data_IF_049079107159
#
_entry.id   IF_049079107159
#
_cell.length_a   1.000
_cell.length_b   1.000
_cell.length_c   1.000
_cell.angle_alpha   90.00
_cell.angle_beta   90.00
_cell.angle_gamma   90.00
#
_symmetry.space_group_name_H-M   'P 1'
#
loop_
_entity.id
_entity.type
_entity.pdbx_description
1 polymer ?
#
# COMPACT_ATOMS: atom_id res chain seq x y z
N UNK A 1 39.19 40.63 -19.46
CA UNK A 1 37.72 40.33 -19.07
C UNK A 1 36.98 39.24 -19.77
N UNK A 2 37.04 38.47 -18.61
CA UNK A 2 35.88 36.99 -18.78
C UNK A 2 36.97 35.93 -19.45
N UNK A 3 37.22 34.88 -18.76
CA UNK A 3 37.57 34.07 -18.86
C UNK A 3 37.78 32.71 -17.84
N UNK A 4 38.12 33.72 -16.08
CA UNK A 4 39.04 32.72 -15.53
C UNK A 4 37.26 32.59 -13.99
N UNK A 5 36.31 32.92 -14.28
CA UNK A 5 35.59 32.60 -13.52
C UNK A 5 34.42 32.00 -12.96
N UNK A 6 34.72 30.64 -14.45
CA UNK A 6 33.46 29.52 -14.48
C UNK A 6 34.74 28.52 -13.83
N UNK A 7 35.35 28.10 -13.18
CA UNK A 7 36.30 27.01 -12.90
C UNK A 7 36.20 26.95 -10.86
N UNK A 8 35.51 28.00 -10.74
CA UNK A 8 35.45 28.22 -9.46
C UNK A 8 34.13 27.44 -8.06
N UNK A 9 33.12 27.52 -9.32
CA UNK A 9 31.77 26.85 -8.71
C UNK A 9 31.88 25.99 -9.07
N UNK A 10 32.29 24.60 -9.72
CA UNK A 10 32.12 23.44 -10.00
C UNK A 10 32.61 22.39 -8.91
N UNK A 11 33.61 23.17 -8.25
CA UNK A 11 34.48 22.34 -7.06
C UNK A 11 33.67 22.24 -5.91
N UNK A 12 32.79 22.70 -5.96
CA UNK A 12 31.82 22.63 -4.57
C UNK A 12 30.67 21.85 -4.13
N UNK A 13 29.88 21.57 -5.25
CA UNK A 13 29.02 20.60 -5.29
C UNK A 13 28.98 19.00 -5.56
N UNK A 14 30.19 18.71 -5.25
CA UNK A 14 30.30 16.90 -4.96
C UNK A 14 31.13 16.67 -3.44
N UNK A 15 30.52 17.20 -2.46
CA UNK A 15 31.02 17.13 -1.65
C UNK A 15 30.61 17.12 -0.10
N UNK A 16 29.07 16.70 -0.43
CA UNK A 16 28.37 16.05 0.65
C UNK A 16 27.04 15.25 -0.58
N UNK A 17 27.92 13.73 -0.78
CA UNK A 17 27.31 12.65 -0.46
C UNK A 17 27.81 12.14 0.54
N UNK A 18 27.01 12.05 2.03
CA UNK A 18 27.47 11.44 3.10
C UNK A 18 27.84 9.73 2.53
N UNK A 19 29.00 9.28 2.31
CA UNK A 19 29.18 8.11 2.45
C UNK A 19 28.96 7.69 4.22
N UNK A 20 27.41 6.91 4.32
CA UNK A 20 27.45 6.22 4.84
C UNK A 20 28.17 5.15 5.63
N UNK A 21 29.17 4.81 6.41
CA UNK A 21 30.61 4.11 6.46
C UNK A 21 29.63 2.61 6.22
N UNK A 22 30.44 1.50 5.48
CA UNK A 22 30.00 0.70 5.61
C UNK A 22 30.21 -0.24 7.25
N UNK A 23 30.51 0.41 8.13
CA UNK A 23 30.82 -0.26 9.18
C UNK A 23 29.25 0.26 10.32
N UNK A 24 28.82 1.64 9.69
CA UNK A 24 27.32 2.06 10.28
C UNK A 24 26.40 1.30 9.71
N UNK A 25 26.08 0.95 8.38
CA UNK A 25 25.43 -0.23 7.93
C UNK A 25 25.90 -1.29 8.59
N UNK A 26 27.12 -1.77 8.74
CA UNK A 26 27.14 -3.42 9.36
C UNK A 26 26.47 -3.33 11.06
N UNK A 27 27.07 -2.20 11.76
CA UNK A 27 26.71 -1.93 12.91
C UNK A 27 24.73 -2.04 12.95
N UNK A 28 24.37 -1.24 12.15
CA UNK A 28 22.94 -0.96 12.26
C UNK A 28 22.47 -2.88 11.65
N UNK A 29 23.01 -3.43 10.91
CA UNK A 29 22.63 -4.70 10.50
C UNK A 29 23.00 -5.70 12.05
N UNK A 30 23.99 -5.77 12.58
CA UNK A 30 24.18 -6.24 13.29
C UNK A 30 23.33 -5.93 14.49
N UNK A 31 22.32 -4.69 15.07
CA UNK A 31 21.82 -4.94 15.64
C UNK A 31 20.28 -5.14 15.61
N UNK A 32 19.98 -5.41 14.44
CA UNK A 32 18.83 -5.78 13.23
C UNK A 32 18.75 -7.65 14.00
N UNK A 33 20.33 -8.27 13.88
CA UNK A 33 20.27 -9.24 13.82
C UNK A 33 20.63 -10.18 15.54
N UNK A 34 21.08 -9.27 16.59
CA UNK A 34 20.90 -9.62 17.53
C UNK A 34 19.57 -9.32 18.14
N UNK A 35 18.86 -8.92 17.70
CA UNK A 35 17.61 -8.79 18.18
C UNK A 35 16.69 -9.95 17.69
N UNK A 36 17.03 -10.44 16.99
CA UNK A 36 16.40 -11.89 15.95
C UNK A 36 16.45 -13.36 17.04
N UNK A 37 17.28 -13.39 17.57
CA UNK A 37 18.10 -14.52 18.22
C UNK A 37 17.66 -14.48 19.40
N UNK A 38 17.14 -13.53 19.96
CA UNK A 38 16.50 -13.62 21.54
C UNK A 38 15.58 -13.86 21.93
N UNK A 39 14.88 -14.09 20.66
CA UNK A 39 13.19 -14.40 20.81
C UNK A 39 13.02 -16.15 20.68
N UNK A 40 13.83 -16.45 20.42
CA UNK A 40 14.21 -18.44 20.33
C UNK A 40 14.52 -18.99 21.83
N UNK A 41 14.87 -18.43 22.94
CA UNK A 41 15.23 -19.15 23.90
C UNK A 41 14.84 -18.41 25.35
N UNK A 42 13.82 -19.18 25.31
CA UNK A 42 12.89 -18.80 27.00
C UNK A 42 13.80 -19.00 28.27
N UNK A 43 13.25 -17.76 28.74
CA UNK A 43 14.58 -18.21 29.84
C UNK A 43 14.62 -16.63 31.04
N UNK A 44 13.37 -16.47 32.28
CA UNK A 44 13.49 -15.22 32.70
C UNK A 44 14.60 -14.12 32.85
N UNK A 45 15.08 -12.85 33.12
CA UNK A 45 15.86 -12.10 33.48
C UNK A 45 14.77 -10.46 33.85
N UNK A 46 14.52 -10.39 34.82
CA UNK A 46 14.06 -9.08 35.52
C UNK A 46 14.93 -7.88 35.15
N UNK A 47 14.48 -6.85 34.49
CA UNK A 47 14.74 -5.73 34.47
C UNK A 47 15.54 -5.35 33.51
N UNK A 48 14.94 -5.18 31.62
CA UNK A 48 15.18 -4.00 30.89
C UNK A 48 14.76 -3.03 30.35
N UNK A 49 15.08 -2.12 30.56
CA UNK A 49 14.16 -0.84 29.93
C UNK A 49 13.43 -0.86 28.47
N UNK A 50 12.28 -0.14 27.84
CA UNK A 50 11.79 -0.43 26.74
C UNK A 50 12.68 -0.07 25.58
N UNK A 51 13.40 -1.31 24.93
CA UNK A 51 14.11 -1.42 23.89
C UNK A 51 13.31 -0.35 22.84
N UNK A 52 13.59 0.20 21.72
CA UNK A 52 13.07 1.14 20.64
C UNK A 52 12.47 -0.05 19.24
N UNK A 53 11.26 0.29 19.22
CA UNK A 53 10.69 -0.74 18.73
C UNK A 53 11.16 -0.79 17.20
N UNK A 54 11.75 -2.19 16.65
CA UNK A 54 12.02 -2.76 15.63
C UNK A 54 10.87 -2.54 14.92
N UNK A 55 10.31 -1.96 13.41
CA UNK A 55 8.88 -2.08 12.90
C UNK A 55 8.31 -3.42 12.69
N UNK A 56 7.28 -3.99 13.29
CA UNK A 56 6.66 -5.80 12.92
C UNK A 56 6.38 -4.97 11.52
N UNK A 57 6.62 -5.70 10.29
CA UNK A 57 5.38 -5.51 9.29
C UNK A 57 3.93 -5.41 9.98
N UNK A 58 3.21 -4.35 9.16
CA UNK A 58 1.90 -3.77 9.47
C UNK A 58 1.00 -5.39 8.80
N UNK A 59 0.42 -5.88 9.70
CA UNK A 59 -0.68 -6.92 9.47
C UNK A 59 -1.69 -5.41 8.16
N UNK A 60 -1.70 -6.58 7.51
CA UNK A 60 -3.25 -6.06 6.36
C UNK A 60 -4.59 -6.94 7.25
N UNK A 61 -5.77 -6.48 6.89
CA UNK A 61 -6.89 -6.95 7.12
C UNK A 61 -7.35 -8.26 6.37
N UNK A 62 -6.45 -8.18 5.19
CA UNK A 62 -6.31 -9.55 4.09
C UNK A 62 -5.27 -10.16 3.99
N UNK A 63 -5.63 -11.53 4.07
CA UNK A 63 -4.79 -12.63 4.41
C UNK A 63 -3.99 -12.68 2.90
N UNK A 64 -4.08 -13.23 1.68
CA UNK A 64 -3.54 -12.60 0.50
C UNK A 64 -2.24 -11.83 0.18
N UNK A 65 -2.97 -10.68 0.65
CA UNK A 65 -1.64 -9.23 0.75
C UNK A 65 -0.78 -9.59 1.81
N UNK A 66 -1.07 -10.25 2.82
CA UNK A 66 0.18 -10.33 4.19
C UNK A 66 1.13 -11.25 3.69
N UNK A 67 0.55 -12.13 2.98
CA UNK A 67 1.08 -13.42 2.07
C UNK A 67 2.20 -12.92 1.25
N UNK A 68 1.54 -11.75 0.30
CA UNK A 68 2.57 -11.05 -0.57
C UNK A 68 3.79 -9.85 0.06
N UNK A 69 3.11 -9.75 1.57
CA UNK A 69 3.91 -8.47 1.94
C UNK A 69 5.25 -9.61 2.66
N UNK A 70 4.90 -10.62 3.36
CA UNK A 70 5.70 -11.37 3.99
C UNK A 70 7.14 -11.81 2.83
N UNK A 71 6.14 -12.14 1.40
CA UNK A 71 7.39 -13.01 0.45
C UNK A 71 8.21 -11.41 0.10
N UNK A 72 7.91 -10.45 0.01
CA UNK A 72 8.57 -9.36 -0.40
C UNK A 72 9.60 -8.69 0.66
N UNK A 73 9.09 -8.58 2.04
CA UNK A 73 10.01 -8.53 2.79
C UNK A 73 11.04 -9.17 2.92
N UNK A 74 10.88 -10.68 2.55
CA UNK A 74 12.05 -11.88 2.80
C UNK A 74 12.70 -11.64 2.09
N UNK A 75 12.49 -11.69 0.60
CA UNK A 75 13.49 -11.24 -0.72
C UNK A 75 14.06 -10.48 -0.28
N UNK A 76 13.25 -9.09 -0.20
CA UNK A 76 14.16 -7.23 -0.20
C UNK A 76 14.29 -6.59 0.89
N UNK A 77 13.83 -7.48 2.37
CA UNK A 77 14.46 -6.21 3.26
C UNK A 77 13.30 -4.97 3.88
N UNK A 78 12.86 -5.13 2.32
CA UNK A 78 11.89 -3.71 2.57
C UNK A 78 10.72 -3.94 2.86
N UNK A 79 9.75 -2.95 4.11
CA UNK A 79 9.00 -3.24 4.43
C UNK A 79 7.57 -2.38 4.50
N UNK A 80 6.89 -1.23 3.67
CA UNK A 80 6.21 -0.65 3.15
C UNK A 80 5.50 -1.39 1.85
N UNK A 81 4.37 -1.38 1.94
CA UNK A 81 3.59 -2.18 0.52
C UNK A 81 3.53 -0.79 0.12
N UNK A 82 4.29 -1.30 -1.11
CA UNK A 82 4.30 -0.13 -2.59
C UNK A 82 3.40 -0.26 -3.48
N UNK A 83 2.59 0.24 -4.13
CA UNK A 83 1.16 0.05 -4.66
C UNK A 83 1.76 0.70 -6.17
N UNK A 84 1.43 0.03 -6.75
CA UNK A 84 1.82 0.66 -8.75
C UNK A 84 0.03 0.58 -9.64
N UNK A 85 0.48 1.02 -10.54
CA UNK A 85 -0.63 1.06 -11.55
C UNK A 85 -2.17 1.70 -11.39
N UNK A 86 -3.66 1.19 -11.81
CA UNK A 86 -4.61 1.59 -10.83
C UNK A 86 -4.92 1.30 -9.03
N UNK A 87 -4.15 2.10 -8.98
CA UNK A 87 -3.98 1.74 -7.19
C UNK A 87 -5.38 2.36 -6.20
N UNK A 88 -6.12 2.94 -6.55
CA UNK A 88 -7.48 4.01 -5.75
C UNK A 88 -7.90 2.41 -5.61
N UNK A 89 -8.44 2.15 -6.54
CA UNK A 89 -9.61 0.53 -5.58
C UNK A 89 -9.01 -0.13 -5.01
N UNK A 90 -7.51 -0.31 -4.70
CA UNK A 90 -7.22 -1.32 -3.51
C UNK A 90 -7.13 -0.80 -2.51
N UNK A 91 -7.12 0.94 -2.54
CA UNK A 91 -6.86 1.79 -1.23
C UNK A 91 -7.76 1.86 -0.85
N UNK A 92 -9.14 2.36 -2.07
CA UNK A 92 -10.51 2.44 -1.13
C UNK A 92 -10.94 1.10 -0.51
N UNK A 93 -10.60 0.03 -1.08
CA UNK A 93 -11.07 -1.53 -0.12
C UNK A 93 -11.05 -1.85 0.73
N UNK A 94 -9.04 -1.07 1.17
CA UNK A 94 -8.11 -1.60 2.30
C UNK A 94 -8.76 -0.15 3.30
N UNK A 95 -8.85 1.03 3.16
CA UNK A 95 -9.80 1.76 4.28
C UNK A 95 -10.90 1.51 4.09
N UNK A 96 -11.66 1.16 3.42
CA UNK A 96 -12.99 0.36 3.92
C UNK A 96 -12.99 -0.63 4.92
N UNK A 97 -12.13 -1.60 4.75
CA UNK A 97 -12.55 -2.53 5.67
C UNK A 97 -11.97 -2.58 6.88
N UNK A 98 -10.38 -1.33 7.33
CA UNK A 98 -10.03 -0.98 7.90
C UNK A 98 -11.24 -0.01 8.65
N UNK A 99 -12.12 0.29 8.37
CA UNK A 99 -12.79 1.74 9.13
C UNK A 99 -13.91 0.34 9.22
N UNK A 100 -14.47 -0.63 8.72
CA UNK A 100 -15.51 -1.00 9.01
C UNK A 100 -15.74 -2.01 10.70
N UNK A 101 -16.32 -2.62 11.25
CA UNK A 101 -16.09 -3.94 11.67
C UNK A 101 -15.58 -4.82 11.35
N UNK A 102 -14.98 -5.66 11.79
CA UNK A 102 -14.80 -5.75 13.25
C UNK A 102 -13.46 -4.88 13.40
N UNK A 103 -13.00 -4.43 12.38
CA UNK A 103 -11.47 -3.76 12.32
C UNK A 103 -11.45 -2.09 13.34
N UNK A 104 -12.47 -1.57 13.02
CA UNK A 104 -12.79 -0.20 13.50
C UNK A 104 -11.40 0.48 13.96
N UNK A 105 -10.81 0.66 12.85
CA UNK A 105 -9.38 1.68 12.99
C UNK A 105 -9.35 3.03 12.65
N UNK A 106 -8.93 3.96 12.32
CA UNK A 106 -8.49 5.17 12.06
C UNK A 106 -7.40 5.28 10.83
N UNK A 107 -7.77 6.12 9.60
CA UNK A 107 -6.86 5.93 8.58
C UNK A 107 -6.06 7.31 8.48
N UNK A 108 -5.05 7.83 7.99
CA UNK A 108 -4.55 8.83 7.51
C UNK A 108 -4.29 9.02 6.11
N UNK A 109 -4.93 9.57 5.30
CA UNK A 109 -4.60 9.59 3.82
C UNK A 109 -3.79 10.85 3.27
N UNK A 110 -2.07 10.81 2.89
CA UNK A 110 -1.72 11.95 2.20
C UNK A 110 -1.65 12.28 0.70
N UNK A 111 -2.74 12.70 0.48
CA UNK A 111 -2.83 12.86 -1.09
C UNK A 111 -2.28 14.02 -1.99
N UNK A 112 -0.82 13.49 -2.71
CA UNK A 112 -0.36 14.51 -2.97
C UNK A 112 -0.45 15.00 -3.97
N UNK A 113 -1.19 13.96 -4.90
CA UNK A 113 -1.71 14.14 -6.14
C UNK A 113 -3.43 14.79 -6.52
N UNK A 114 -4.19 14.48 -5.13
CA UNK A 114 -5.16 15.39 -5.09
C UNK A 114 -6.25 14.26 -5.53
N UNK A 115 -5.98 13.10 -6.03
CA UNK A 115 -7.23 11.87 -6.52
C UNK A 115 -7.77 10.80 -5.93
N UNK A 116 -7.16 11.04 -4.69
CA UNK A 116 -8.04 10.41 -3.35
C UNK A 116 -9.34 10.91 -3.36
N UNK A 117 -10.41 9.66 -3.27
CA UNK A 117 -11.44 10.64 -2.98
C UNK A 117 -12.42 9.54 -2.08
N UNK A 118 -12.81 10.22 -0.79
CA UNK A 118 -13.53 9.92 0.27
C UNK A 118 -15.12 9.07 0.01
N UNK A 119 -16.03 9.98 -0.95
CA UNK A 119 -16.86 9.76 -1.11
C UNK A 119 -17.21 8.10 -1.77
N UNK A 120 -15.96 7.64 -2.49
CA UNK A 120 -16.14 6.40 -3.10
C UNK A 120 -16.04 5.16 -2.21
N UNK A 121 -15.30 5.37 -0.93
CA UNK A 121 -15.40 4.44 0.20
C UNK A 121 -16.29 3.37 0.43
N UNK A 122 -17.81 4.57 0.82
CA UNK A 122 -19.42 3.60 0.45
C UNK A 122 -19.81 2.44 -0.38
N UNK A 123 -18.92 2.73 -1.47
CA UNK A 123 -19.69 1.73 -2.51
C UNK A 123 -18.77 0.68 -2.18
N UNK A 124 -17.49 0.59 -1.99
CA UNK A 124 -16.46 -0.43 -1.92
C UNK A 124 -17.01 -1.90 -0.77
N UNK A 125 -16.96 -3.11 -0.90
CA UNK A 125 -17.48 -4.00 -0.55
C UNK A 125 -15.94 -3.92 0.35
N UNK A 126 -15.71 -4.13 1.86
CA UNK A 126 -15.12 -4.91 2.85
C UNK A 126 -14.25 -6.24 1.96
N UNK A 127 -13.28 -6.20 2.49
CA UNK A 127 -12.06 -7.42 2.37
C UNK A 127 -13.65 -8.07 3.32
N UNK A 128 -14.20 -9.35 2.81
CA UNK A 128 -14.76 -10.93 3.32
C UNK A 128 -13.47 -11.10 4.78
N UNK A 129 -14.84 -10.87 5.94
CA UNK A 129 -13.66 -11.61 7.28
C UNK A 129 -14.32 -11.91 8.53
N UNK A 130 -14.30 -13.56 8.50
CA UNK A 130 -12.80 -14.37 8.52
C UNK A 130 -13.33 -14.58 6.59
N UNK A 131 -12.15 -15.16 5.55
CA UNK A 131 -12.86 -15.72 4.69
C UNK A 131 -13.68 -16.38 4.90
N UNK A 132 -14.57 -16.68 3.86
CA UNK A 132 -15.31 -17.91 3.46
C UNK A 132 -14.98 -18.70 3.52
N UNK A 133 -14.95 -19.97 4.42
CA UNK A 133 -14.69 -21.55 4.37
C UNK A 133 -15.46 -21.72 3.30
N UNK A 134 -15.32 -22.55 2.70
CA UNK A 134 -16.22 -23.11 1.46
C UNK A 134 -17.89 -23.66 1.62
N UNK A 135 -18.08 -24.34 3.20
CA UNK A 135 -18.99 -24.64 4.06
C UNK A 135 -19.61 -23.53 4.90
N UNK A 136 -19.19 -22.37 4.80
CA UNK A 136 -20.08 -21.75 5.51
C UNK A 136 -21.13 -20.58 4.96
N UNK A 137 -22.19 -20.11 5.14
CA UNK A 137 -22.76 -18.70 4.33
C UNK A 137 -22.14 -17.57 4.50
N UNK A 138 -22.04 -17.17 3.07
CA UNK A 138 -21.65 -15.49 2.86
C UNK A 138 -21.49 -15.05 3.96
N UNK A 139 -20.93 -14.32 4.89
CA UNK A 139 -20.98 -13.00 5.49
C UNK A 139 -22.15 -12.13 5.18
N UNK A 140 -23.29 -11.68 5.75
CA UNK A 140 -23.76 -10.53 5.16
C UNK A 140 -22.78 -9.16 5.23
N UNK A 141 -22.76 -8.68 4.02
CA UNK A 141 -21.89 -7.78 3.23
C UNK A 141 -21.92 -6.60 4.41
N UNK A 142 -20.62 -6.53 5.32
CA UNK A 142 -20.45 -5.25 6.36
C UNK A 142 -20.80 -4.25 5.11
N UNK A 143 -21.87 -3.01 5.28
CA UNK A 143 -21.85 -1.84 4.70
C UNK A 143 -21.46 -0.53 5.66
N UNK A 144 -20.34 -0.34 5.22
CA UNK A 144 -19.69 1.21 5.59
C UNK A 144 -21.00 2.16 6.15
N UNK A 145 -20.89 2.18 7.61
CA UNK A 145 -21.92 3.41 7.81
C UNK A 145 -20.98 5.23 7.30
N UNK A 146 -22.04 5.80 7.08
CA UNK A 146 -21.64 7.25 6.61
C UNK A 146 -20.57 7.79 8.53
N UNK A 147 -21.16 6.93 9.96
CA UNK A 147 -20.09 7.54 10.56
C UNK A 147 -18.39 6.67 10.82
N UNK A 148 -18.73 6.02 9.92
CA UNK A 148 -17.17 5.17 9.93
C UNK A 148 -16.21 5.94 9.26
N UNK A 149 -16.66 7.07 8.14
CA UNK A 149 -15.88 7.90 7.23
C UNK A 149 -15.29 9.31 7.98
N UNK A 150 -16.19 9.24 9.22
CA UNK A 150 -15.43 10.25 10.27
C UNK A 150 -14.03 9.84 11.05
N UNK A 151 -13.39 8.56 10.59
CA UNK A 151 -12.54 8.48 11.00
C UNK A 151 -11.30 7.91 9.66
N UNK A 152 -11.70 8.15 8.43
CA UNK A 152 -10.89 8.98 7.21
C UNK A 152 -10.11 10.19 7.22
N UNK A 153 -8.57 10.18 7.38
CA UNK A 153 -8.24 11.62 7.57
C UNK A 153 -7.56 11.95 6.64
N UNK A 154 -7.73 12.91 5.35
CA UNK A 154 -7.60 13.08 3.87
C UNK A 154 -7.10 14.61 4.04
N UNK A 155 -5.44 14.76 3.85
CA UNK A 155 -4.65 15.81 3.95
C UNK A 155 -3.96 16.05 2.51
N UNK A 156 -4.61 17.44 2.26
CA UNK A 156 -3.90 17.31 0.76
C UNK A 156 -3.11 18.63 0.37
N UNK A 157 -1.60 18.81 0.61
CA UNK A 157 -0.69 19.53 0.32
C UNK A 157 -0.76 20.08 -0.92
N UNK A 158 -0.34 21.27 -0.40
CA UNK A 158 -0.60 22.50 -1.83
C UNK A 158 0.03 22.20 -2.81
N UNK A 159 -0.26 21.72 -3.91
CA UNK A 159 0.00 21.71 -5.34
C UNK A 159 1.19 22.69 -5.65
N UNK A 160 1.90 22.35 -6.13
CA UNK A 160 3.29 22.88 -6.35
C UNK A 160 4.24 24.09 -5.30
N UNK A 161 3.99 23.83 -4.19
CA UNK A 161 4.65 24.15 -3.02
C UNK A 161 5.50 22.81 -2.88
N UNK A 162 6.78 23.48 -2.04
CA UNK A 162 7.74 22.36 -1.82
C UNK A 162 7.68 21.26 -0.57
N UNK A 163 6.33 21.35 -0.81
CA UNK A 163 6.42 20.04 0.59
C UNK A 163 6.56 18.68 0.15
N UNK A 164 7.77 18.72 0.69
CA UNK A 164 8.64 17.24 0.72
C UNK A 164 7.37 16.13 1.22
N UNK A 165 7.41 15.26 1.21
CA UNK A 165 6.27 14.03 1.43
C UNK A 165 6.51 13.53 2.17
N UNK A 166 7.86 13.47 3.10
CA UNK A 166 8.02 13.22 4.21
C UNK A 166 7.52 14.25 5.66
N UNK A 167 7.83 15.75 5.25
CA UNK A 167 6.29 16.36 6.25
C UNK A 167 5.44 16.64 5.86
N UNK A 168 4.56 16.24 4.45
CA UNK A 168 3.36 15.98 4.93
C UNK A 168 2.61 14.52 5.55
N UNK A 169 3.91 13.83 5.49
CA UNK A 169 3.60 12.76 6.74
C UNK A 169 3.64 13.12 8.49
N UNK A 170 4.82 13.74 8.44
CA UNK A 170 4.93 13.99 9.52
C UNK A 170 3.51 15.13 9.91
N UNK A 171 3.03 16.05 9.70
CA UNK A 171 1.83 16.76 9.44
C UNK A 171 1.09 15.87 9.86
N UNK A 172 0.74 15.07 9.03
CA UNK A 172 -0.64 13.95 9.27
C UNK A 172 -0.56 13.58 10.71
N UNK A 173 0.30 12.67 10.99
CA UNK A 173 1.07 11.91 12.05
C UNK A 173 0.72 12.77 13.33
N UNK A 174 0.98 13.97 13.36
CA UNK A 174 0.97 15.31 14.55
C UNK A 174 -0.48 15.08 14.42
N UNK A 175 -1.36 15.72 13.48
CA UNK A 175 -2.76 15.70 13.51
C UNK A 175 -3.27 14.65 14.16
N UNK A 176 -2.74 13.09 13.71
CA UNK A 176 -3.50 11.85 14.34
C UNK A 176 -3.20 11.88 15.85
N UNK A 177 -2.28 12.12 16.04
CA UNK A 177 -1.74 12.50 17.90
C UNK A 177 -2.08 13.30 18.83
N UNK A 178 -2.14 14.40 18.09
CA UNK A 178 -2.72 15.44 18.91
C UNK A 178 -3.53 16.54 18.56
N UNK A 179 -3.60 16.45 16.99
CA UNK A 179 -5.06 17.16 16.77
C UNK A 179 -6.15 16.82 17.25
N UNK A 180 -7.12 17.67 17.17
CA UNK A 180 -9.43 17.66 17.70
C UNK A 180 -9.46 16.54 16.01
N UNK A 181 -9.52 15.59 16.20
CA UNK A 181 -10.51 14.77 15.77
C UNK A 181 -11.18 13.66 16.76
N UNK A 182 -12.85 12.88 15.72
CA UNK A 182 -13.71 12.09 16.68
C UNK A 182 -13.38 10.82 16.46
N UNK A 183 -11.82 10.48 16.15
CA UNK A 183 -11.35 9.36 16.09
C UNK A 183 -10.31 8.60 17.41
N UNK A 184 -10.43 9.45 18.50
CA UNK A 184 -9.34 8.96 19.49
C UNK A 184 -10.03 8.16 19.94
N UNK A 185 -11.07 7.07 20.15
CA UNK A 185 -11.77 6.00 20.63
C UNK A 185 -11.40 5.02 19.57
N UNK A 186 -10.61 4.60 18.64
CA UNK A 186 -10.31 3.59 17.11
C UNK A 186 -8.42 3.91 17.41
N UNK A 187 -8.01 2.54 17.20
CA UNK A 187 -6.15 2.93 17.06
C UNK A 187 -6.18 3.48 15.89
N UNK A 188 -5.37 4.40 15.56
CA UNK A 188 -4.80 4.73 14.40
C UNK A 188 -3.84 3.65 13.86
N UNK A 189 -4.47 3.30 12.58
CA UNK A 189 -3.72 1.78 11.94
C UNK A 189 -2.86 2.72 11.07
N UNK A 190 -2.41 3.58 10.48
CA UNK A 190 -1.11 4.49 9.59
C UNK A 190 -1.53 5.19 9.05
N UNK A 191 -0.63 5.31 7.95
CA UNK A 191 -0.78 6.95 6.88
C UNK A 191 -0.28 6.09 5.91
N UNK A 192 -1.44 5.79 4.74
CA UNK A 192 -1.30 6.00 3.41
C UNK A 192 -0.97 7.26 2.32
N UNK A 193 -0.01 6.98 1.80
CA UNK A 193 0.78 7.59 0.68
C UNK A 193 -0.23 7.78 -0.61
N UNK A 194 -0.08 8.87 -1.36
CA UNK A 194 -1.02 8.60 -2.42
C UNK A 194 -0.43 9.94 -3.60
N UNK A 195 0.64 9.31 -4.54
CA UNK A 195 1.29 10.12 -5.25
C UNK A 195 2.45 10.70 -4.66
N UNK A 196 3.17 11.60 -5.17
CA UNK A 196 4.56 12.53 -4.20
C UNK A 196 5.80 11.68 -5.07
N UNK A 197 5.71 10.88 -6.03
CA UNK A 197 6.81 10.69 -6.72
C UNK A 197 8.32 9.92 -6.76
N UNK A 198 8.20 10.20 -5.27
CA UNK A 198 9.49 9.42 -4.13
C UNK A 198 9.47 8.11 -3.91
N UNK A 199 10.63 7.42 -3.73
CA UNK A 199 11.19 6.36 -3.07
C UNK A 199 9.77 5.91 -1.46
N UNK A 200 9.65 4.66 -1.77
CA UNK A 200 9.15 4.72 -0.39
C UNK A 200 10.12 5.27 0.97
N UNK A 201 9.48 6.58 1.63
CA UNK A 201 10.42 7.04 2.37
C UNK A 201 10.47 6.20 3.85
N UNK A 202 12.07 5.64 3.72
CA UNK A 202 12.02 4.58 4.66
C UNK A 202 13.16 5.93 5.32
N UNK A 203 11.78 6.61 6.40
CA UNK A 203 12.71 7.81 7.36
C UNK A 203 11.25 8.54 7.61
N UNK A 204 10.81 8.17 8.79
CA UNK A 204 10.80 8.92 10.07
C UNK A 204 9.11 8.91 9.94
N UNK A 205 8.15 8.03 10.29
CA UNK A 205 6.84 8.01 10.07
C UNK A 205 6.25 6.65 9.68
N UNK A 206 4.72 6.72 10.44
CA UNK A 206 4.06 5.41 10.69
C UNK A 206 3.03 5.20 9.29
N UNK A 207 4.04 5.07 8.22
CA UNK A 207 3.46 4.94 6.66
C UNK A 207 3.61 3.31 6.36
N UNK A 208 2.06 3.31 5.99
CA UNK A 208 2.18 1.83 5.71
C UNK A 208 1.84 1.15 4.75
N UNK A 209 1.47 2.07 3.68
CA UNK A 209 1.73 2.28 2.29
C UNK A 209 1.71 3.58 1.34
N UNK A 210 2.22 3.04 0.24
CA UNK A 210 2.82 4.18 -0.57
C UNK A 210 2.03 3.64 -2.05
N UNK A 211 1.51 5.00 -2.75
CA UNK A 211 0.62 4.33 -3.66
C UNK A 211 1.17 5.72 -5.03
N UNK A 212 1.93 5.15 -6.35
CA UNK A 212 2.73 5.50 -7.06
C UNK A 212 3.11 5.16 -8.38
N UNK A 213 4.01 5.50 -9.23
CA UNK A 213 4.41 4.92 -10.63
C UNK A 213 5.80 3.99 -10.06
N UNK A 214 5.84 3.84 -8.71
CA UNK A 214 7.26 3.09 -8.58
C UNK A 214 6.88 1.59 -7.59
N UNK A 215 5.56 1.47 -7.40
CA UNK A 215 5.52 0.27 -6.29
C UNK A 215 5.57 -1.35 -7.02
N UNK A 216 5.84 -2.14 -6.13
CA UNK A 216 6.40 -3.40 -6.21
C UNK A 216 4.74 -4.27 -6.58
N UNK A 217 3.83 -3.68 -6.33
CA UNK A 217 2.40 -3.85 -5.99
C UNK A 217 1.70 -3.46 -7.21
N UNK A 218 1.44 -4.74 -8.71
CA UNK A 218 0.59 -3.57 -9.69
C UNK A 218 -0.61 -3.86 -9.61
N UNK A 219 -1.56 -2.89 -9.84
CA UNK A 219 -3.36 -2.86 -9.68
C UNK A 219 -3.48 -2.73 -11.12
N UNK A 220 -3.88 -3.88 -11.54
CA UNK A 220 -4.52 -3.16 -13.16
C UNK A 220 -5.90 -3.88 -13.30
N UNK A 221 -7.21 -3.83 -13.84
CA UNK A 221 -8.34 -4.55 -14.72
C UNK A 221 -8.20 -6.01 -14.71
N UNK A 222 -9.14 -6.56 -13.60
CA UNK A 222 -9.68 -7.99 -14.72
C UNK A 222 -9.64 -8.06 -15.81
N UNK A 223 -8.94 -9.19 -16.66
CA UNK A 223 -9.33 -9.31 -18.05
C UNK A 223 -11.01 -9.68 -18.19
N UNK A 224 -11.29 -8.46 -19.18
CA UNK A 224 -13.28 -8.95 -19.75
C UNK A 224 -12.31 -9.86 -20.92
N UNK A 225 -13.50 -10.94 -21.37
CA UNK A 225 -13.47 -11.28 -22.59
C UNK A 225 -13.27 -10.51 -23.97
N UNK A 226 -12.42 -10.39 -24.77
CA UNK A 226 -12.43 -9.55 -25.79
C UNK A 226 -13.34 -10.17 -26.86
N UNK A 227 -13.90 -8.75 -27.78
CA UNK A 227 -14.44 -8.95 -28.97
C UNK A 227 -14.29 -10.27 -29.60
N UNK A 228 -15.15 -11.21 -29.76
CA UNK A 228 -14.96 -12.33 -30.90
C UNK A 228 -14.41 -11.75 -31.69
N UNK A 229 -13.47 -12.56 -32.19
CA UNK A 229 -12.92 -12.07 -33.65
C UNK A 229 -13.64 -12.15 -34.75
N UNK A 230 -13.94 -11.20 -35.52
CA UNK A 230 -15.17 -11.27 -36.92
C UNK A 230 -16.21 -10.34 -36.13
N UNK A 231 -16.83 -9.62 -35.72
CA UNK A 231 -17.30 -8.77 -35.16
C UNK A 231 -17.39 -7.36 -35.48
N UNK A 232 -18.99 -6.60 -36.06
CA UNK A 232 -18.31 -5.50 -36.89
C UNK A 232 -18.60 -4.06 -35.97
N UNK A 233 -18.06 -3.20 -36.68
CA UNK A 233 -18.46 -2.08 -35.66
C UNK A 233 -19.68 -1.33 -34.95
N UNK A 234 -20.83 -2.02 -35.61
CA UNK A 234 -22.24 -1.93 -35.28
C UNK A 234 -22.42 -2.53 -34.27
N UNK A 235 -21.87 -3.81 -34.06
CA UNK A 235 -21.89 -4.87 -33.36
C UNK A 235 -21.15 -4.61 -32.05
N UNK A 236 -20.27 -4.43 -32.34
CA UNK A 236 -19.57 -3.85 -31.23
C UNK A 236 -19.73 -2.19 -30.49
N UNK A 237 -20.98 -1.56 -30.92
CA UNK A 237 -21.49 -0.17 -30.31
C UNK A 237 -22.69 -0.62 -29.83
N UNK A 238 -23.25 -2.16 -30.25
CA UNK A 238 -24.58 -2.74 -29.46
C UNK A 238 -24.45 -3.27 -28.26
N UNK A 239 -23.48 -3.82 -28.24
CA UNK A 239 -22.76 -4.79 -27.21
C UNK A 239 -21.78 -3.45 -26.25
N UNK A 240 -21.68 -2.18 -26.27
CA UNK A 240 -20.95 -1.37 -25.60
C UNK A 240 -21.68 -1.15 -24.36
N UNK A 241 -22.93 -1.35 -23.87
CA UNK A 241 -23.12 -0.76 -22.40
C UNK A 241 -23.27 -2.42 -21.49
N UNK A 242 -23.31 -3.63 -22.22
CA UNK A 242 -23.30 -4.75 -21.44
C UNK A 242 -22.00 -5.17 -21.54
N UNK A 243 -20.97 -4.63 -22.23
CA UNK A 243 -19.48 -4.77 -21.96
C UNK A 243 -18.87 -3.99 -20.73
N UNK A 244 -19.16 -2.71 -20.81
CA UNK A 244 -19.28 -1.86 -19.98
C UNK A 244 -19.62 -2.32 -18.56
N UNK A 245 -20.92 -3.03 -18.57
CA UNK A 245 -21.01 -3.82 -17.26
C UNK A 245 -20.39 -4.47 -16.51
N UNK A 246 -20.50 -5.60 -18.03
CA UNK A 246 -19.32 -6.53 -17.74
C UNK A 246 -17.56 -6.14 -17.24
N UNK A 247 -16.97 -4.66 -17.98
CA UNK A 247 -15.79 -4.46 -17.44
C UNK A 247 -16.03 -3.63 -16.07
N UNK A 248 -17.14 -3.28 -15.38
CA UNK A 248 -17.58 -2.67 -14.26
C UNK A 248 -17.54 -3.86 -13.01
N UNK A 249 -18.36 -5.14 -13.28
CA UNK A 249 -18.44 -6.65 -12.47
C UNK A 249 -17.25 -7.34 -12.34
N UNK A 250 -16.40 -7.35 -13.51
CA UNK A 250 -15.05 -8.17 -13.65
C UNK A 250 -13.89 -7.89 -12.51
N UNK A 251 -14.17 -6.53 -11.80
CA UNK A 251 -13.18 -6.44 -10.40
C UNK A 251 -11.73 -6.18 -10.70
N UNK A 252 -10.93 -6.11 -10.24
CA UNK A 252 -9.26 -5.65 -10.06
C UNK A 252 -8.84 -6.71 -9.83
N UNK A 253 -7.41 -7.22 -10.05
CA UNK A 253 -6.09 -7.98 -10.23
C UNK A 253 -5.10 -7.08 -9.43
N UNK A 254 -4.61 -7.50 -7.99
CA UNK A 254 -3.38 -7.76 -7.86
C UNK A 254 -2.30 -7.75 -7.85
N UNK A 255 -0.90 -7.57 -8.73
CA UNK A 255 -0.23 -8.84 -9.13
C UNK A 255 1.11 -8.16 -8.95
N UNK A 256 2.02 -9.40 -8.59
CA UNK A 256 3.93 -8.61 -8.51
C UNK A 256 4.33 -10.07 -8.98
N UNK A 257 5.99 -9.90 -8.64
CA UNK A 257 7.13 -11.23 -8.90
C UNK A 257 6.63 -12.23 -8.08
N UNK A 258 5.54 -11.90 -6.83
CA UNK A 258 5.47 -13.11 -6.05
C UNK A 258 3.97 -13.81 -5.44
N UNK A 259 3.37 -12.85 -7.10
CA UNK A 259 2.00 -13.81 -7.34
C UNK A 259 0.49 -12.54 -7.29
N UNK A 260 -0.43 -12.78 -7.05
CA UNK A 260 -1.54 -11.91 -6.66
C UNK A 260 -2.26 -12.67 -6.60
N UNK A 261 -3.49 -11.55 -6.51
CA UNK A 261 -4.50 -11.71 -6.19
C UNK A 261 -5.99 -10.92 -6.44
N UNK A 262 -7.37 -10.92 -6.89
CA UNK A 262 -8.65 -10.50 -7.18
C UNK A 262 -9.14 -9.96 -6.27
N UNK A 263 -9.73 -8.68 -6.40
CA UNK A 263 -11.15 -8.44 -5.63
C UNK A 263 -11.65 -6.76 -6.05
N UNK A 264 -12.44 -6.69 -5.65
CA UNK A 264 -13.79 -6.07 -6.14
C UNK A 264 -14.49 -6.55 -6.71
N UNK A 265 -15.09 -7.95 -7.47
CA UNK A 265 -15.63 -8.43 -8.67
C UNK A 265 -16.13 -10.00 -7.88
N UNK A 266 -16.72 -10.67 -9.15
CA UNK A 266 -16.86 -12.31 -8.95
C UNK A 266 -16.15 -13.05 -8.23
N UNK A 267 -14.63 -12.80 -8.40
CA UNK A 267 -13.62 -13.62 -7.95
C UNK A 267 -12.99 -13.15 -7.21
N UNK A 268 -13.76 -12.62 -6.15
CA UNK A 268 -13.00 -11.72 -4.46
C UNK A 268 -12.31 -12.71 -4.07
N UNK A 269 -10.56 -12.32 -3.82
CA UNK A 269 -10.14 -13.30 -3.04
C UNK A 269 -9.49 -14.22 -3.86
N UNK A 270 -9.78 -14.34 -4.41
CA UNK A 270 -9.00 -15.70 -5.71
C UNK A 270 -7.18 -15.30 -5.70
N UNK A 271 -6.70 -16.53 -5.13
CA UNK A 271 -5.04 -16.29 -5.24
C UNK A 271 -4.22 -16.64 -6.84
N UNK A 272 -4.20 -16.24 -7.57
CA UNK A 272 -3.92 -16.13 -9.07
C UNK A 272 -2.39 -16.30 -8.57
N UNK A 273 -2.29 -17.53 -9.16
CA UNK A 273 -0.75 -18.08 -8.83
C UNK A 273 -0.75 -18.07 -10.30
N UNK A 274 0.62 -17.16 -11.14
CA UNK A 274 1.08 -17.29 -11.99
C UNK A 274 1.58 -19.01 -12.08
N UNK A 275 1.60 -19.58 -13.19
CA UNK A 275 1.70 -21.17 -13.37
C UNK A 275 3.35 -20.30 -14.05
N UNK A 276 4.65 -19.88 -13.50
CA UNK A 276 5.70 -20.08 -14.68
C UNK A 276 5.59 -20.84 -15.14
N UNK A 277 5.63 -20.19 -16.36
CA UNK A 277 6.09 -20.98 -17.81
C UNK A 277 7.28 -22.03 -17.40
N UNK A 278 6.98 -23.27 -17.25
CA UNK A 278 7.64 -24.05 -17.15
C UNK A 278 8.77 -24.20 -18.56
N UNK A 279 9.97 -24.11 -18.95
CA UNK A 279 10.53 -23.68 -19.82
C UNK A 279 10.85 -25.47 -20.33
N UNK A 280 10.49 -26.16 -20.43
CA UNK A 280 10.25 -27.52 -20.58
C UNK A 280 9.31 -27.51 -22.02
N UNK A 281 7.91 -26.80 -21.93
CA UNK A 281 7.28 -27.11 -22.70
C UNK A 281 7.44 -26.44 -24.48
N UNK A 282 8.65 -26.13 -24.74
CA UNK A 282 8.97 -25.94 -25.97
C UNK A 282 9.96 -26.79 -26.52
N UNK A 283 9.74 -27.96 -26.69
CA UNK A 283 10.43 -29.14 -27.60
C UNK A 283 9.17 -30.01 -28.76
#
# INVERSE_FOLDING_TARGET
>A
MEAAAASRVGAGLLGEIEETSLDEILASLRTSLTTTTTTVIGGNIPNANPIPNTPRPKEFPFAPLNDLVHRHIRATQSAPLAVSGRHLPLLYALVATLIAPPHNKAVSVVDMDGRFDVTRIPECAPFPFPFPSPAAPLPSTVRIRPSDLDHVHVSLPARGGRSHVADAVAAAEKFMLYGRHGSRSREWWGTLVVGGGTEPVGGGGDVAVTAGWRGWLRVDRAEVGGFGGGGGVEEALAGRDGRAAAVDAAGWVAGSVWGGFAFGGEADGEVVVDRAEDPRDTR
#
